data_IF_774128735810
#
_entry.id   IF_774128735810
#
_cell.length_a   1.000
_cell.length_b   1.000
_cell.length_c   1.000
_cell.angle_alpha   90.00
_cell.angle_beta   90.00
_cell.angle_gamma   90.00
#
_symmetry.space_group_name_H-M   'P 1'
#
loop_
_entity.id
_entity.type
_entity.pdbx_description
1 polymer ?
#
# COMPACT_ATOMS: atom_id res chain seq x y z
N UNK A 1 -29.86 27.49 12.10
CA UNK A 1 -28.80 26.20 12.52
C UNK A 1 -27.38 25.73 11.23
N UNK A 2 -26.16 26.64 11.69
CA UNK A 2 -24.95 26.30 11.09
C UNK A 2 -24.74 24.63 10.88
N UNK A 3 -24.58 23.97 9.66
CA UNK A 3 -24.22 22.68 9.28
C UNK A 3 -23.06 22.85 9.89
N UNK A 4 -22.17 21.55 10.30
CA UNK A 4 -20.62 21.50 10.54
C UNK A 4 -20.12 21.05 9.31
N UNK A 5 -19.18 22.53 8.99
CA UNK A 5 -18.21 22.22 8.21
C UNK A 5 -17.36 20.60 7.81
N UNK A 6 -17.38 20.27 7.55
CA UNK A 6 -16.76 18.99 7.22
C UNK A 6 -15.07 18.56 8.27
N UNK A 7 -14.49 17.61 8.48
CA UNK A 7 -13.43 17.34 9.42
C UNK A 7 -13.08 17.29 7.89
N UNK A 8 -11.96 17.94 7.84
CA UNK A 8 -10.88 18.08 6.33
C UNK A 8 -10.30 16.34 6.99
N UNK A 9 -10.94 15.18 6.62
CA UNK A 9 -9.83 14.29 7.19
C UNK A 9 -8.75 14.55 6.53
N UNK A 10 -7.57 14.51 7.70
CA UNK A 10 -5.95 14.68 6.95
C UNK A 10 -5.15 13.54 6.60
N UNK A 11 -4.54 13.28 5.32
CA UNK A 11 -4.00 12.13 5.32
C UNK A 11 -3.06 12.12 4.81
N UNK A 12 -2.06 11.05 5.31
CA UNK A 12 -0.86 10.67 5.38
C UNK A 12 -0.44 9.92 4.10
N UNK A 13 0.69 10.16 3.48
CA UNK A 13 1.21 9.35 2.32
C UNK A 13 2.11 8.73 2.99
N UNK A 14 2.29 7.18 2.18
CA UNK A 14 3.42 6.12 2.71
C UNK A 14 4.23 6.02 1.65
N UNK A 15 5.63 5.57 1.64
CA UNK A 15 6.11 4.93 0.43
C UNK A 15 6.26 3.69 0.65
N UNK A 16 5.68 3.11 0.00
CA UNK A 16 5.97 1.44 0.16
C UNK A 16 6.54 0.78 -1.13
N UNK A 17 7.77 -0.27 -0.39
CA UNK A 17 8.02 -1.23 -1.34
C UNK A 17 7.67 -2.52 -1.29
N UNK A 18 7.50 -3.35 -1.99
CA UNK A 18 6.97 -4.83 -1.82
C UNK A 18 8.17 -5.31 -2.81
N UNK A 19 8.66 -6.61 -2.28
CA UNK A 19 9.32 -7.40 -2.66
C UNK A 19 9.05 -9.11 -2.33
N UNK A 20 8.46 -9.32 -3.93
CA UNK A 20 7.21 -10.22 -4.06
C UNK A 20 8.58 -11.68 -4.26
N UNK A 21 8.26 -12.61 -3.38
CA UNK A 21 8.97 -14.06 -3.52
C UNK A 21 8.81 -14.24 -4.61
N UNK A 22 10.18 -14.85 -4.82
CA UNK A 22 10.69 -14.94 -6.44
C UNK A 22 9.93 -16.55 -7.18
N UNK A 23 9.53 -17.13 -5.96
CA UNK A 23 8.91 -18.55 -6.49
C UNK A 23 7.50 -18.48 -6.32
N UNK A 24 6.56 -17.18 -6.22
CA UNK A 24 5.72 -16.76 -6.58
C UNK A 24 5.07 -16.72 -7.97
N UNK A 25 4.14 -17.37 -8.59
CA UNK A 25 3.58 -17.25 -10.55
C UNK A 25 3.96 -15.58 -10.48
N UNK A 26 4.05 -15.34 -11.63
CA UNK A 26 3.82 -14.05 -12.12
C UNK A 26 2.02 -14.21 -12.33
N UNK A 27 1.49 -14.93 -12.68
CA UNK A 27 -0.58 -14.47 -12.45
C UNK A 27 -0.10 -14.04 -11.00
N UNK A 28 -0.15 -14.98 -9.99
CA UNK A 28 -0.14 -14.72 -8.71
C UNK A 28 -0.12 -13.37 -8.18
N UNK A 29 1.34 -12.63 -9.11
CA UNK A 29 1.59 -11.37 -8.59
C UNK A 29 1.15 -10.65 -9.11
N UNK A 30 0.40 -10.47 -10.23
CA UNK A 30 -0.53 -9.63 -11.32
C UNK A 30 -2.14 -9.71 -10.33
N UNK A 31 -2.28 -11.14 -10.13
CA UNK A 31 -3.47 -10.63 -8.96
C UNK A 31 -3.24 -9.83 -8.09
N UNK A 32 -2.46 -10.05 -7.57
CA UNK A 32 -1.88 -9.69 -6.09
C UNK A 32 -1.52 -7.43 -6.56
N UNK A 33 -1.33 -7.33 -7.52
CA UNK A 33 -1.15 -5.95 -7.70
C UNK A 33 -2.27 -5.30 -8.49
N UNK A 34 -3.08 -5.81 -8.97
CA UNK A 34 -4.20 -5.52 -9.70
C UNK A 34 -5.54 -5.28 -8.62
N UNK A 35 -5.58 -6.37 -7.65
CA UNK A 35 -6.71 -6.29 -6.91
C UNK A 35 -6.08 -5.54 -5.60
N UNK A 36 -5.42 -4.95 -5.37
CA UNK A 36 -4.67 -4.46 -4.23
C UNK A 36 -3.97 -2.98 -4.58
N UNK A 37 -3.49 -2.60 -5.88
CA UNK A 37 -2.55 -1.23 -5.97
C UNK A 37 -3.32 -0.82 -7.27
N UNK A 38 -4.25 -1.47 -7.80
CA UNK A 38 -4.60 -0.99 -9.40
C UNK A 38 -5.38 -0.24 -9.48
N UNK A 39 -5.07 1.10 -8.81
CA UNK A 39 -5.45 2.18 -8.94
C UNK A 39 -3.69 2.61 -9.20
N UNK A 40 -3.38 2.68 -10.40
CA UNK A 40 -2.31 3.01 -11.01
C UNK A 40 -2.15 4.80 -10.80
N UNK A 41 -2.50 5.29 -10.06
CA UNK A 41 -2.16 6.68 -9.43
C UNK A 41 -1.03 6.53 -8.40
N UNK A 42 -1.21 5.57 -7.44
CA UNK A 42 -0.72 5.69 -6.63
C UNK A 42 0.42 4.05 -6.96
N UNK A 43 0.99 3.32 -8.56
CA UNK A 43 2.31 2.47 -8.67
C UNK A 43 3.18 3.70 -9.16
N UNK A 44 4.04 3.95 -8.32
CA UNK A 44 5.13 4.59 -8.69
C UNK A 44 6.27 3.59 -9.79
N UNK A 45 6.01 2.49 -9.56
CA UNK A 45 7.46 1.37 -10.55
C UNK A 45 6.45 -0.19 -10.24
N UNK A 46 6.58 -0.70 -11.42
CA UNK A 46 6.69 -2.24 -10.85
C UNK A 46 7.41 -2.57 -11.61
N UNK A 47 8.77 -3.57 -11.20
CA UNK A 47 9.82 -4.10 -12.24
C UNK A 47 10.29 -5.44 -11.67
N UNK A 48 9.98 -6.34 -12.37
CA UNK A 48 10.39 -7.84 -12.01
C UNK A 48 9.73 -8.40 -10.39
N UNK A 49 10.08 -8.15 -9.49
CA UNK A 49 9.84 -8.99 -8.16
C UNK A 49 9.49 -7.24 -7.09
N UNK A 50 9.72 -6.48 -8.17
CA UNK A 50 9.83 -5.47 -6.82
C UNK A 50 8.64 -4.51 -7.27
N UNK A 51 7.72 -3.75 -6.76
CA UNK A 51 6.76 -2.85 -6.27
C UNK A 51 7.06 -1.55 -5.85
N UNK A 52 7.19 -0.98 -6.07
CA UNK A 52 6.95 0.65 -5.50
C UNK A 52 5.89 1.20 -5.97
N UNK A 53 5.01 1.98 -4.84
CA UNK A 53 3.67 2.29 -4.84
C UNK A 53 3.24 3.27 -3.25
N UNK A 54 2.26 4.35 -3.57
CA UNK A 54 2.11 5.54 -2.62
C UNK A 54 1.13 4.74 -2.06
N UNK A 55 1.39 4.81 -0.76
CA UNK A 55 -0.14 4.14 0.43
C UNK A 55 -0.77 5.19 0.60
N UNK A 56 -1.81 5.65 0.31
CA UNK A 56 -2.68 6.71 1.16
C UNK A 56 -3.60 6.17 2.23
N UNK A 57 -3.19 6.92 3.69
CA UNK A 57 -3.70 6.70 4.70
C UNK A 57 -4.63 7.41 5.41
N UNK A 58 -6.03 7.69 5.61
CA UNK A 58 -6.36 8.35 7.01
C UNK A 58 -5.04 8.52 8.17
N UNK A 59 -5.27 10.16 8.77
CA UNK A 59 -3.81 10.53 9.46
C UNK A 59 -4.15 10.17 11.06
N UNK A 60 -5.67 9.77 11.15
CA UNK A 60 -6.14 9.44 12.44
C UNK A 60 -5.66 7.71 12.67
N UNK A 61 -5.61 7.18 11.33
CA UNK A 61 -5.26 5.51 11.30
C UNK A 61 -3.48 5.57 11.11
N UNK A 62 -2.84 6.06 11.85
CA UNK A 62 -1.62 6.18 11.38
C UNK A 62 -0.90 5.35 10.81
N UNK A 63 0.73 4.85 11.37
CA UNK A 63 1.51 3.92 10.48
C UNK A 63 1.15 1.73 10.51
N UNK A 64 0.39 2.08 11.57
CA UNK A 64 -0.52 0.31 11.40
C UNK A 64 -1.16 -0.07 10.70
N UNK A 65 -1.88 0.15 10.13
CA UNK A 65 -2.72 0.24 8.82
C UNK A 65 -2.02 -0.37 7.58
N UNK A 66 -0.98 0.30 7.39
CA UNK A 66 0.62 -0.40 6.28
C UNK A 66 0.30 -1.87 6.73
N UNK A 67 1.06 -1.81 7.93
CA UNK A 67 1.15 -3.08 8.70
C UNK A 67 0.19 -4.37 8.31
N UNK A 68 -1.22 -3.40 8.65
CA UNK A 68 -2.29 -4.64 8.62
C UNK A 68 -2.89 -5.19 7.31
N UNK A 69 -3.03 -4.00 6.62
CA UNK A 69 -3.12 -3.91 5.40
C UNK A 69 -1.84 -5.20 4.49
N UNK A 70 -0.50 -4.92 4.51
CA UNK A 70 0.20 -5.73 3.92
C UNK A 70 0.26 -7.04 4.84
N UNK A 71 -0.47 -7.34 5.79
CA UNK A 71 -0.69 -8.46 6.40
C UNK A 71 -1.12 -9.74 5.62
N UNK A 72 -2.50 -8.99 5.44
CA UNK A 72 -3.63 -9.76 4.54
C UNK A 72 -3.03 -9.68 3.30
N UNK A 73 -2.36 -8.69 2.44
CA UNK A 73 -2.32 -8.47 0.44
C UNK A 73 -0.94 -9.27 0.34
N UNK A 74 -0.03 -9.67 1.48
CA UNK A 74 1.24 -10.47 1.38
C UNK A 74 0.80 -12.01 1.79
N UNK A 75 -0.34 -12.02 2.34
CA UNK A 75 -0.66 -13.02 3.17
C UNK A 75 0.00 -14.32 4.52
N UNK A 76 0.50 -12.92 5.12
CA UNK A 76 1.41 -13.29 6.04
C UNK A 76 2.83 -13.31 5.95
N UNK A 77 3.20 -12.89 4.88
CA UNK A 77 4.57 -12.82 4.24
C UNK A 77 4.82 -14.37 3.17
N UNK A 78 4.19 -15.01 2.56
CA UNK A 78 3.79 -15.91 2.28
C UNK A 78 4.35 -15.57 0.65
N UNK A 79 3.52 -14.08 0.18
CA UNK A 79 3.92 -14.19 -1.09
C UNK A 79 5.43 -12.71 -1.36
N UNK A 80 5.66 -12.57 0.10
CA UNK A 80 6.52 -11.28 -0.41
C UNK A 80 7.22 -10.75 0.73
N UNK A 81 7.81 -9.74 1.07
CA UNK A 81 8.01 -8.75 1.99
C UNK A 81 8.33 -7.61 1.74
N UNK A 82 7.53 -6.57 2.60
CA UNK A 82 7.63 -5.20 2.35
C UNK A 82 7.92 -4.27 3.13
N UNK A 83 8.55 -3.20 2.85
CA UNK A 83 9.02 -1.92 3.99
C UNK A 83 8.52 -0.71 3.75
N UNK A 84 7.76 0.43 4.69
CA UNK A 84 7.70 1.54 4.20
C UNK A 84 7.79 2.52 5.39
N UNK A 85 8.40 3.73 4.47
CA UNK A 85 8.34 5.12 5.12
C UNK A 85 7.66 6.09 4.78
N UNK A 86 6.89 6.88 6.03
CA UNK A 86 6.05 8.26 5.74
C UNK A 86 6.29 9.16 5.22
N UNK A 87 5.80 9.77 4.08
CA UNK A 87 6.81 10.68 3.33
C UNK A 87 6.26 12.03 4.40
N UNK A 88 7.38 12.62 4.55
CA UNK A 88 7.36 13.73 4.87
C UNK A 88 7.62 15.01 4.03
N UNK A 89 6.71 15.69 3.70
CA UNK A 89 6.60 16.94 2.84
C UNK A 89 7.16 17.79 3.38
#
# INVERSE_FOLDING_TARGET
>A
MRKKLGEICKTTFYDLVVEFDPNLSDEKMNEIIDCHFGDEDYIVSSQGRTLKAIWEIPADEAGYEVENSMFYVLKDGEYGTYSYQRRVD
#
